data_IF_932085297070
#
_entry.id   IF_932085297070
#
_cell.length_a   1.000
_cell.length_b   1.000
_cell.length_c   1.000
_cell.angle_alpha   90.00
_cell.angle_beta   90.00
_cell.angle_gamma   90.00
#
_symmetry.space_group_name_H-M   'P 1'
#
loop_
_entity.id
_entity.type
_entity.pdbx_description
1 polymer ?
#
# COMPACT_ATOMS: atom_id res chain seq x y z
N UNK A 1 10.97 -0.63 -21.10
CA UNK A 1 12.48 -1.61 -20.78
C UNK A 1 12.04 -1.54 -18.90
N UNK A 2 11.96 -0.92 -18.42
CA UNK A 2 11.98 -0.58 -16.92
C UNK A 2 11.24 -1.50 -15.96
N UNK A 3 9.89 -2.62 -16.88
CA UNK A 3 9.65 -3.16 -16.10
C UNK A 3 10.13 -4.74 -16.08
N UNK A 4 10.52 -4.98 -17.32
CA UNK A 4 10.98 -6.01 -17.49
C UNK A 4 12.71 -6.31 -17.19
N UNK A 5 13.32 -5.21 -16.90
CA UNK A 5 14.40 -5.26 -15.83
C UNK A 5 14.14 -5.13 -14.64
N UNK A 6 13.06 -5.34 -13.73
CA UNK A 6 12.80 -5.26 -12.37
C UNK A 6 12.32 -6.46 -12.65
N UNK A 7 11.69 -7.09 -13.50
CA UNK A 7 11.16 -8.91 -13.05
C UNK A 7 12.50 -9.80 -13.10
N UNK A 8 13.25 -8.96 -13.42
CA UNK A 8 14.88 -9.94 -14.39
C UNK A 8 16.01 -9.62 -12.75
N UNK A 9 15.56 -8.53 -12.09
CA UNK A 9 16.34 -8.05 -10.92
C UNK A 9 15.59 -9.14 -10.20
N UNK A 10 14.27 -9.09 -9.44
CA UNK A 10 13.40 -10.08 -8.69
C UNK A 10 14.13 -11.34 -9.12
N UNK A 11 13.71 -11.97 -10.27
CA UNK A 11 14.21 -12.99 -10.19
C UNK A 11 15.81 -13.57 -10.07
N UNK A 12 16.56 -13.07 -10.01
CA UNK A 12 18.30 -12.78 -10.02
C UNK A 12 18.59 -12.96 -8.52
N UNK A 13 17.65 -12.09 -7.67
CA UNK A 13 17.82 -11.53 -6.39
C UNK A 13 17.14 -13.41 -5.67
N UNK A 14 15.87 -13.11 -5.90
CA UNK A 14 15.17 -15.05 -5.57
C UNK A 14 16.01 -15.83 -5.73
N UNK A 15 17.21 -16.46 -7.11
CA UNK A 15 17.87 -17.13 -7.01
C UNK A 15 18.91 -17.44 -5.94
N UNK A 16 19.45 -16.02 -5.79
CA UNK A 16 20.58 -15.73 -4.79
C UNK A 16 20.05 -15.64 -3.64
N UNK A 17 19.21 -16.21 -3.26
CA UNK A 17 18.91 -16.19 -1.86
C UNK A 17 18.40 -17.22 -1.67
N UNK A 18 17.62 -18.15 -2.85
CA UNK A 18 17.55 -19.88 -2.99
C UNK A 18 18.72 -20.29 -2.37
N UNK A 19 19.65 -20.36 -3.10
CA UNK A 19 20.99 -20.95 -3.40
C UNK A 19 21.50 -20.52 -1.79
N UNK A 20 21.95 -19.28 -1.17
CA UNK A 20 22.62 -18.82 -0.09
C UNK A 20 21.59 -20.17 1.22
N UNK A 21 20.58 -20.08 1.11
CA UNK A 21 19.68 -20.47 2.31
C UNK A 21 19.48 -21.82 2.46
N UNK A 22 18.87 -22.08 1.34
CA UNK A 22 18.48 -23.61 0.57
C UNK A 22 19.67 -24.61 0.12
N UNK A 23 20.60 -24.07 0.00
CA UNK A 23 21.34 -24.62 -1.69
C UNK A 23 20.96 -25.06 -2.32
N UNK A 24 19.65 -24.67 -2.90
CA UNK A 24 18.86 -25.62 -3.83
C UNK A 24 18.29 -24.86 -5.19
N UNK A 25 18.69 -24.37 -6.27
CA UNK A 25 18.55 -23.48 -7.23
C UNK A 25 16.82 -23.46 -7.66
N UNK A 26 15.89 -24.22 -7.23
CA UNK A 26 14.42 -23.79 -7.47
C UNK A 26 13.47 -23.65 -6.01
N UNK A 27 14.44 -23.70 -5.25
CA UNK A 27 13.54 -23.79 -3.80
C UNK A 27 13.06 -22.60 -3.87
N UNK A 28 13.42 -21.40 -4.17
CA UNK A 28 12.34 -20.48 -4.33
C UNK A 28 11.02 -20.52 -5.26
N UNK A 29 10.92 -21.55 -6.48
CA UNK A 29 9.85 -21.58 -6.80
C UNK A 29 8.74 -22.45 -6.54
N UNK A 30 9.43 -23.42 -5.14
CA UNK A 30 8.78 -24.80 -5.06
C UNK A 30 7.90 -23.94 -3.70
N UNK A 31 7.45 -22.82 -3.40
CA UNK A 31 6.40 -22.08 -3.09
C UNK A 31 5.05 -22.66 -3.04
N UNK A 32 4.74 -23.46 -1.99
CA UNK A 32 3.30 -23.69 -2.01
C UNK A 32 1.91 -22.28 -1.58
N UNK A 33 1.48 -21.76 -2.26
CA UNK A 33 0.86 -20.34 -2.08
C UNK A 33 -0.42 -20.99 -1.00
N UNK A 34 0.17 -20.53 0.51
CA UNK A 34 -0.38 -20.88 1.55
C UNK A 34 -0.78 -19.48 1.72
N UNK A 35 -2.45 -19.25 1.19
CA UNK A 35 -3.33 -18.49 1.51
C UNK A 35 -4.13 -18.48 2.55
N UNK A 36 -3.92 -17.06 3.80
CA UNK A 36 -4.53 -17.65 5.33
C UNK A 36 -5.62 -16.64 4.82
N UNK A 37 -6.41 -16.86 5.35
CA UNK A 37 -7.75 -15.40 5.46
C UNK A 37 -7.86 -15.64 7.07
N UNK A 38 -7.08 -15.71 8.17
CA UNK A 38 -7.24 -16.14 9.00
C UNK A 38 -6.66 -14.17 9.44
N UNK A 39 -7.92 -13.48 10.35
CA UNK A 39 -7.66 -12.40 10.37
C UNK A 39 -7.50 -12.39 12.28
N UNK A 40 -7.33 -12.97 12.78
CA UNK A 40 -7.16 -13.11 14.07
C UNK A 40 -6.30 -11.92 14.35
N UNK A 41 -5.10 -12.42 13.80
CA UNK A 41 -3.68 -11.13 14.40
C UNK A 41 -4.09 -9.89 14.16
N UNK A 42 -4.66 -9.58 13.68
CA UNK A 42 -5.27 -8.42 13.32
C UNK A 42 -6.32 -7.48 14.89
N UNK A 43 -6.32 -8.70 15.48
CA UNK A 43 -7.48 -7.94 16.73
C UNK A 43 -6.89 -7.54 17.63
N UNK A 44 -5.39 -6.89 17.44
CA UNK A 44 -4.90 -6.10 18.59
C UNK A 44 -5.53 -4.85 17.91
N UNK A 45 -5.42 -3.92 19.28
CA UNK A 45 -5.57 -2.02 19.10
C UNK A 45 -5.62 -1.50 18.02
N UNK A 46 -3.97 -1.43 18.09
CA UNK A 46 -2.92 -0.88 17.32
C UNK A 46 -3.18 -1.26 15.99
N UNK A 47 -3.26 -2.88 15.17
CA UNK A 47 -3.70 -2.95 14.20
C UNK A 47 -5.17 -2.14 13.71
N UNK A 48 -6.04 -2.67 14.27
CA UNK A 48 -7.24 -2.00 13.94
C UNK A 48 -7.21 -0.61 14.49
N UNK A 49 -6.80 0.16 14.97
CA UNK A 49 -6.64 1.50 14.74
C UNK A 49 -6.14 2.03 13.24
N UNK A 50 -4.67 1.06 13.25
CA UNK A 50 -3.93 1.60 11.94
C UNK A 50 -4.92 1.19 10.26
N UNK A 51 -5.53 -0.17 10.59
CA UNK A 51 -6.63 -0.37 9.54
C UNK A 51 -7.16 0.54 8.80
N UNK A 52 -8.30 0.56 10.23
CA UNK A 52 -9.53 1.98 10.14
C UNK A 52 -8.91 2.95 9.97
N UNK A 53 -7.89 3.73 10.13
CA UNK A 53 -7.45 5.08 9.80
C UNK A 53 -6.55 4.80 7.76
N UNK A 54 -5.89 4.05 7.48
CA UNK A 54 -5.73 3.77 6.11
C UNK A 54 -6.91 3.48 5.39
N UNK A 55 -7.68 2.63 6.22
CA UNK A 55 -9.29 2.64 5.19
C UNK A 55 -9.82 3.70 5.16
N UNK A 56 -10.04 4.48 5.76
CA UNK A 56 -10.95 6.14 6.21
C UNK A 56 -10.41 6.73 5.30
N UNK A 57 -8.97 7.22 5.81
CA UNK A 57 -8.19 8.12 4.47
C UNK A 57 -7.99 7.91 3.40
N UNK A 58 -7.69 6.37 3.03
CA UNK A 58 -7.65 5.91 1.97
C UNK A 58 -8.56 5.85 0.79
N UNK A 59 -9.88 5.29 1.71
CA UNK A 59 -11.64 5.31 0.91
C UNK A 59 -11.76 6.92 0.90
N UNK A 60 -11.70 7.75 1.68
CA UNK A 60 -12.27 9.08 1.30
C UNK A 60 -11.01 10.19 0.15
N UNK A 61 -10.05 10.02 0.19
CA UNK A 61 -9.08 10.60 -0.50
C UNK A 61 -9.24 9.94 -1.79
N UNK A 62 -9.57 8.46 -2.38
CA UNK A 62 -9.68 8.29 -3.22
C UNK A 62 -11.02 8.46 -4.10
N UNK A 63 -11.81 8.21 -3.16
CA UNK A 63 -13.15 8.70 -4.27
C UNK A 63 -13.26 10.95 -4.18
N UNK A 64 -12.29 11.54 -3.65
CA UNK A 64 -12.39 13.12 -3.92
C UNK A 64 -11.44 12.95 -5.25
N UNK A 65 -10.27 12.02 -5.08
CA UNK A 65 -9.20 11.56 -5.81
C UNK A 65 -9.92 11.33 -7.67
N UNK A 66 -10.98 10.67 -7.75
CA UNK A 66 -11.69 9.82 -8.69
C UNK A 66 -12.61 11.31 -9.05
N UNK A 67 -13.17 12.07 -8.39
CA UNK A 67 -14.07 13.30 -8.68
C UNK A 67 -12.81 14.56 -8.99
N UNK A 68 -11.63 14.61 -8.96
CA UNK A 68 -11.00 15.60 -9.16
C UNK A 68 -10.24 15.61 -10.57
N UNK A 69 -10.29 14.08 -10.89
CA UNK A 69 -9.35 13.81 -12.22
C UNK A 69 -10.85 14.52 -13.27
N UNK A 70 -12.26 14.79 -12.94
CA UNK A 70 -12.82 15.43 -14.40
C UNK A 70 -12.28 16.94 -14.79
N UNK A 71 -11.80 17.64 -13.73
CA UNK A 71 -11.42 18.77 -13.52
C UNK A 71 -10.04 19.08 -14.28
N UNK A 72 -9.20 18.28 -13.77
CA UNK A 72 -7.60 18.40 -14.69
C UNK A 72 -7.19 18.25 -16.17
N UNK A 73 -6.34 18.90 -16.34
CA UNK A 73 -5.95 18.89 -17.74
C UNK A 73 -5.57 17.22 -18.21
N UNK A 74 -5.86 16.98 -19.16
CA UNK A 74 -5.54 16.04 -19.63
C UNK A 74 -4.29 14.99 -19.79
N UNK A 75 -3.45 15.83 -19.62
CA UNK A 75 -2.03 15.18 -19.60
C UNK A 75 -1.72 14.42 -18.37
N UNK A 76 -2.71 14.48 -16.80
CA UNK A 76 -2.19 13.83 -15.59
C UNK A 76 -2.92 12.51 -15.79
N UNK A 77 -4.10 12.32 -16.84
CA UNK A 77 -4.82 10.75 -16.64
C UNK A 77 -4.45 9.46 -16.76
N UNK A 78 -3.01 9.34 -17.82
CA UNK A 78 -2.22 8.10 -17.45
C UNK A 78 -1.68 7.74 -15.98
N UNK A 79 -0.98 8.82 -15.25
CA UNK A 79 -0.28 8.94 -14.55
C UNK A 79 -1.50 8.50 -12.84
N UNK A 80 -2.42 9.22 -12.77
CA UNK A 80 -3.62 8.58 -11.91
C UNK A 80 -3.83 7.36 -12.20
N UNK A 81 -4.25 6.84 -13.61
CA UNK A 81 -4.61 5.58 -13.82
C UNK A 81 -3.88 4.62 -12.93
N UNK A 82 -2.57 4.98 -13.30
CA UNK A 82 -1.58 3.83 -12.95
C UNK A 82 -1.14 3.63 -11.87
N UNK A 83 -1.53 5.18 -10.71
CA UNK A 83 -1.54 5.05 -9.22
C UNK A 83 -2.74 4.19 -8.60
N UNK A 84 -4.11 4.38 -9.25
CA UNK A 84 -4.79 3.76 -8.91
C UNK A 84 -4.86 2.34 -9.19
N UNK A 85 -4.54 1.93 -9.89
CA UNK A 85 -4.04 0.04 -10.73
C UNK A 85 -3.00 0.02 -9.61
N UNK A 86 -2.14 0.36 -9.03
CA UNK A 86 -1.05 0.15 -8.12
C UNK A 86 -1.78 -0.20 -6.82
N UNK A 87 -2.70 1.07 -6.62
CA UNK A 87 -3.38 0.39 -5.32
C UNK A 87 -4.13 -0.83 -4.82
N UNK A 88 -4.97 -0.64 -6.53
CA UNK A 88 -5.82 -2.62 -6.75
C UNK A 88 -4.80 -3.60 -6.20
N UNK A 89 -3.67 -3.50 -7.01
CA UNK A 89 -2.81 -4.61 -6.72
C UNK A 89 -2.29 -4.52 -5.57
N UNK A 90 -1.60 -3.42 -5.28
CA UNK A 90 -1.75 -3.99 -3.67
C UNK A 90 -2.66 -4.03 -2.44
N UNK A 91 -4.17 -3.51 -2.84
CA UNK A 91 -5.17 -3.99 -1.85
C UNK A 91 -5.27 -5.72 -2.05
N UNK A 92 -5.00 -6.34 -2.96
CA UNK A 92 -4.77 -7.95 -3.83
C UNK A 92 -4.08 -8.53 -2.97
N UNK A 93 -2.74 -8.27 -2.92
CA UNK A 93 -1.18 -8.38 -1.80
C UNK A 93 -1.89 -8.59 -0.50
N UNK A 94 -2.51 -7.59 -0.02
CA UNK A 94 -2.70 -7.60 1.71
C UNK A 94 -3.62 -8.68 2.07
N UNK A 95 -4.75 -8.78 0.43
CA UNK A 95 -5.64 -9.86 0.95
C UNK A 95 -5.07 -11.20 1.08
N UNK A 96 -3.93 -11.57 -0.10
CA UNK A 96 -3.53 -13.03 -0.08
C UNK A 96 -2.61 -13.59 0.15
N UNK A 97 -1.71 -12.47 1.04
CA UNK A 97 -0.96 -12.49 2.20
C UNK A 97 -0.65 -13.41 2.93
N UNK A 98 -0.01 -14.89 3.02
CA UNK A 98 0.07 -15.88 4.25
C UNK A 98 0.56 -15.04 5.48
N UNK A 99 1.04 -13.94 5.76
CA UNK A 99 1.37 -14.03 6.88
C UNK A 99 0.60 -12.29 7.18
N UNK A 100 -0.31 -12.33 8.02
CA UNK A 100 -0.84 -11.10 8.43
C UNK A 100 -0.02 -10.63 9.62
N UNK A 101 0.95 -10.17 9.56
CA UNK A 101 1.68 -9.44 10.53
C UNK A 101 2.01 -7.60 10.44
N UNK A 102 1.34 -7.15 9.43
CA UNK A 102 0.97 -5.78 9.13
C UNK A 102 2.23 -5.33 8.17
N UNK A 103 3.11 -5.90 7.78
CA UNK A 103 3.98 -5.60 6.98
C UNK A 103 3.46 -5.59 5.20
N UNK A 104 2.36 -6.47 5.07
CA UNK A 104 2.03 -7.15 3.73
C UNK A 104 1.31 -5.10 3.49
N UNK A 105 0.79 -4.50 4.61
CA UNK A 105 0.27 -2.84 4.33
C UNK A 105 1.48 -2.11 3.78
N UNK A 106 2.81 -2.40 3.79
CA UNK A 106 3.91 -1.80 2.89
C UNK A 106 3.52 -1.34 1.57
N UNK A 107 2.95 -2.51 0.82
CA UNK A 107 2.90 -2.52 -0.44
C UNK A 107 1.43 -1.25 -0.86
N UNK A 108 0.34 -1.36 0.30
CA UNK A 108 -0.69 0.05 0.23
C UNK A 108 -0.12 1.02 0.05
N UNK A 109 1.25 1.75 1.17
CA UNK A 109 1.69 3.00 1.90
C UNK A 109 1.92 3.86 0.43
N UNK A 110 2.83 3.30 -0.54
CA UNK A 110 3.35 4.08 -1.44
C UNK A 110 2.08 4.63 -2.46
N UNK A 111 1.08 3.69 -3.16
CA UNK A 111 0.33 4.35 -3.91
C UNK A 111 -0.68 5.28 -3.24
N UNK A 112 -1.21 5.12 -1.37
CA UNK A 112 -1.57 5.98 -0.66
C UNK A 112 -1.07 6.79 -0.41
N UNK A 113 0.31 7.01 -0.45
CA UNK A 113 0.70 8.32 0.13
C UNK A 113 0.53 9.35 -1.23
N UNK A 114 0.60 8.73 -2.33
CA UNK A 114 0.79 9.77 -3.69
C UNK A 114 -0.95 9.99 -3.76
N UNK A 115 -1.98 9.03 -3.74
CA UNK A 115 -4.11 9.83 -3.49
C UNK A 115 -4.17 10.81 -2.11
N UNK A 116 -3.80 10.74 -1.16
CA UNK A 116 -3.76 10.97 -0.01
C UNK A 116 -3.22 12.64 -0.30
N UNK A 117 -1.98 12.72 -1.02
CA UNK A 117 -1.02 14.25 -1.19
C UNK A 117 -2.19 14.95 -2.22
N UNK A 118 -2.31 14.33 -3.58
CA UNK A 118 -3.10 14.33 -4.18
C UNK A 118 -4.22 15.09 -3.66
N UNK A 119 -5.14 14.61 -2.56
CA UNK A 119 -6.53 14.90 -2.33
C UNK A 119 -5.82 15.99 -0.97
N UNK A 120 -4.90 16.27 -0.64
CA UNK A 120 -4.64 17.57 0.38
C UNK A 120 -4.29 18.73 -0.30
N UNK A 121 -4.15 18.57 -1.65
CA UNK A 121 -3.55 19.74 -2.11
C UNK A 121 -5.08 20.37 -2.90
N UNK A 122 -6.18 19.46 -2.77
CA UNK A 122 -7.20 19.90 -3.17
C UNK A 122 -8.27 20.67 -2.43
N UNK A 123 -7.81 20.14 -1.20
CA UNK A 123 -8.69 20.86 -0.01
C UNK A 123 -8.71 22.12 0.15
N UNK A 124 -10.00 23.11 -0.13
CA UNK A 124 -9.13 24.56 0.04
C UNK A 124 -9.30 24.97 1.16
N UNK A 125 -10.30 24.72 2.34
CA UNK A 125 -9.89 24.54 3.70
C UNK A 125 -8.76 24.54 4.50
N UNK A 126 -7.99 25.69 4.50
CA UNK A 126 -6.85 25.20 5.22
C UNK A 126 -6.81 24.93 6.89
N UNK A 127 -7.94 24.86 7.83
CA UNK A 127 -7.94 24.12 9.24
C UNK A 127 -8.35 22.92 8.62
N UNK A 128 -8.89 22.53 7.80
CA UNK A 128 -9.21 20.67 7.68
C UNK A 128 -8.32 20.22 7.03
N UNK A 129 -7.43 20.84 6.32
CA UNK A 129 -5.69 20.77 5.91
C UNK A 129 -4.85 19.67 6.72
N UNK A 130 -5.03 21.15 7.74
CA UNK A 130 -3.96 20.92 8.70
C UNK A 130 -4.71 19.97 9.72
N UNK A 131 -5.35 19.89 10.26
CA UNK A 131 -5.96 18.76 10.99
C UNK A 131 -5.89 17.21 10.43
N UNK A 132 -6.08 17.41 9.41
CA UNK A 132 -6.29 15.61 8.53
C UNK A 132 -4.43 15.36 8.22
N UNK A 133 -3.72 16.10 7.83
CA UNK A 133 -1.94 15.84 8.24
C UNK A 133 -1.57 16.24 9.30
N UNK A 134 -2.07 16.33 10.23
CA UNK A 134 -2.26 16.50 11.70
C UNK A 134 -2.23 14.81 12.23
N UNK A 135 -3.05 14.70 11.58
CA UNK A 135 -4.13 13.09 12.58
C UNK A 135 -3.02 12.12 11.49
N UNK A 136 -2.88 12.48 10.22
CA UNK A 136 -1.66 11.07 9.75
C UNK A 136 -0.35 11.22 10.39
N UNK A 137 0.22 12.29 10.71
CA UNK A 137 1.28 11.90 11.51
C UNK A 137 1.08 12.00 12.83
N UNK A 138 0.68 12.00 13.54
CA UNK A 138 0.54 11.72 15.07
C UNK A 138 0.21 10.48 15.26
N UNK A 139 -0.85 9.60 15.14
CA UNK A 139 -1.71 8.75 14.70
C UNK A 139 -0.45 7.70 15.09
N UNK A 140 0.27 7.43 14.19
CA UNK A 140 1.51 6.54 13.99
C UNK A 140 2.49 6.44 15.07
N UNK A 141 2.70 7.70 15.91
CA UNK A 141 3.04 7.88 17.20
C UNK A 141 2.55 7.79 18.24
N UNK A 142 1.30 7.56 18.30
CA UNK A 142 0.64 7.23 19.09
C UNK A 142 0.30 5.81 19.30
N UNK A 143 0.03 4.77 18.10
CA UNK A 143 0.37 3.79 17.73
C UNK A 143 1.58 3.02 18.28
N UNK A 144 2.93 3.75 18.43
CA UNK A 144 4.43 3.22 18.87
C UNK A 144 4.00 3.11 20.28
N UNK A 145 3.26 4.01 21.25
CA UNK A 145 2.89 3.82 22.80
C UNK A 145 2.03 3.03 23.09
N UNK A 146 1.19 2.60 22.03
CA UNK A 146 0.28 2.03 22.72
C UNK A 146 0.67 0.13 22.45
#
# INVERSE_FOLDING_TARGET
>A
MTPFLGLISIYVVAISYSLLVDDVFFSAFNWTPQISFDLSPFNSVQFIIAITMLVSFGLWSSIFYLRGIKNKKKTFRPSYSVVFSACIIATCIVIIAPNKNGSEFLFLFAPLAIIITNYIETIEERWFKEVFLMALLVIPFILLVL
#
